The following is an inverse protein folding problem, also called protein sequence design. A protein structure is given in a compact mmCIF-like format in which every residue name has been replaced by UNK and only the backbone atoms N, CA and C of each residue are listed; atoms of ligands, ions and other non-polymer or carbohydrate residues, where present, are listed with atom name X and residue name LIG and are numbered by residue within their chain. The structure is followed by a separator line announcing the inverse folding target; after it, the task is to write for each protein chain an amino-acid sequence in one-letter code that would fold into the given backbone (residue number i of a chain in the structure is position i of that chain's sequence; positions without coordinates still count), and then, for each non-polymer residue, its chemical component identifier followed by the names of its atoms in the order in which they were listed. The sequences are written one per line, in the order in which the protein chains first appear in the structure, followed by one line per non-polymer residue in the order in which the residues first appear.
data_IF_353001996020
#
_entry.id   IF_353001996020
#
_cell.length_a   1.000
_cell.length_b   1.000
_cell.length_c   1.000
_cell.angle_alpha   90.00
_cell.angle_beta   90.00
_cell.angle_gamma   90.00
#
_symmetry.space_group_name_H-M   'P 1'
#
loop_
_entity.id
_entity.type
_entity.pdbx_description
1 polymer ?
#
# COMPACT_ATOMS: atom_id res chain seq x y z
N UNK A 1 -30.80 -21.33 -13.70
CA UNK A 1 -31.69 -20.62 -12.21
C UNK A 1 -30.84 -19.60 -11.96
N UNK A 2 -31.76 -18.84 -10.44
CA UNK A 2 -31.29 -17.73 -9.89
C UNK A 2 -30.00 -17.63 -8.86
N UNK A 3 -29.38 -16.96 -8.90
CA UNK A 3 -28.29 -16.15 -7.59
C UNK A 3 -29.33 -16.24 -6.44
N UNK A 4 -28.27 -17.05 -6.10
CA UNK A 4 -28.18 -16.65 -4.21
C UNK A 4 -26.95 -15.92 -3.34
N UNK A 5 -27.45 -14.11 -3.89
CA UNK A 5 -26.93 -12.94 -3.06
C UNK A 5 -27.64 -12.78 -1.77
N UNK A 6 -27.06 -12.66 -0.67
CA UNK A 6 -27.44 -12.69 0.74
C UNK A 6 -27.46 -10.80 1.35
N UNK A 7 -28.50 -10.38 0.63
CA UNK A 7 -28.35 -8.81 1.11
C UNK A 7 -29.47 -8.90 2.06
N UNK A 8 -28.70 -8.63 2.88
CA UNK A 8 -28.82 -8.04 4.77
C UNK A 8 -28.87 -6.19 4.61
N UNK A 9 -30.16 -6.06 4.00
CA UNK A 9 -30.61 -4.44 4.05
C UNK A 9 -31.28 -4.47 5.33
N UNK A 10 -30.78 -3.79 6.55
CA UNK A 10 -31.29 -3.55 7.59
C UNK A 10 -32.78 -2.86 7.64
N UNK A 11 -33.99 -3.45 8.03
CA UNK A 11 -35.38 -3.13 7.66
C UNK A 11 -35.04 -1.43 8.05
N UNK A 12 -36.33 -0.86 7.33
CA UNK A 12 -36.31 1.00 7.40
C UNK A 12 -36.78 0.81 9.04
N UNK A 13 -35.80 1.84 9.62
CA UNK A 13 -36.70 2.03 11.21
C UNK A 13 -35.58 1.53 12.48
N UNK A 14 -34.73 0.95 11.45
CA UNK A 14 -33.74 -0.16 13.08
C UNK A 14 -32.54 0.85 13.22
N UNK A 15 -32.17 1.39 14.76
CA UNK A 15 -31.19 2.11 14.99
C UNK A 15 -30.10 1.34 15.26
N UNK A 16 -29.01 1.33 14.26
CA UNK A 16 -27.25 0.37 14.88
C UNK A 16 -27.33 0.74 16.10
N UNK A 17 -27.55 0.47 17.60
CA UNK A 17 -27.16 0.72 18.81
C UNK A 17 -25.99 -0.43 19.29
N UNK A 18 -24.83 -0.04 19.29
CA UNK A 18 -23.56 -0.96 19.52
C UNK A 18 -23.61 -2.13 20.29
N UNK A 19 -23.08 -3.39 19.31
CA UNK A 19 -22.65 -4.22 19.62
C UNK A 19 -23.57 -5.64 19.16
N UNK A 20 -24.51 -5.47 18.74
CA UNK A 20 -25.12 -7.04 18.33
C UNK A 20 -26.19 -6.69 17.49
N UNK A 21 -26.06 -7.59 16.32
CA UNK A 21 -27.30 -7.85 15.42
C UNK A 21 -27.63 -9.54 15.86
N UNK A 22 -28.74 -9.27 15.45
CA UNK A 22 -29.10 -11.26 15.66
C UNK A 22 -30.38 -10.87 14.91
N UNK A 23 -30.89 -11.50 13.55
CA UNK A 23 -31.97 -11.86 12.91
C UNK A 23 -32.01 -13.45 12.29
N UNK A 24 -33.09 -13.43 11.35
CA UNK A 24 -33.04 -15.00 10.73
C UNK A 24 -33.05 -14.43 8.94
N UNK A 25 -32.51 -15.40 8.27
CA UNK A 25 -31.70 -15.07 6.74
C UNK A 25 -33.11 -15.29 6.24
N UNK A 26 -33.56 -14.24 5.77
CA UNK A 26 -34.67 -14.49 4.93
C UNK A 26 -34.61 -15.80 3.91
N UNK A 27 -33.58 -16.25 3.43
CA UNK A 27 -33.51 -17.11 2.36
C UNK A 27 -33.86 -18.39 3.01
N UNK A 28 -32.51 -18.26 4.04
CA UNK A 28 -32.89 -19.82 5.09
C UNK A 28 -32.87 -20.41 6.37
N UNK A 29 -33.98 -19.63 6.91
CA UNK A 29 -34.49 -19.49 7.97
C UNK A 29 -33.89 -19.71 9.47
N UNK A 30 -32.38 -19.28 9.15
CA UNK A 30 -31.65 -19.77 9.95
C UNK A 30 -31.83 -18.39 11.05
N UNK A 31 -31.02 -18.37 12.40
CA UNK A 31 -30.51 -17.44 12.92
C UNK A 31 -29.24 -17.17 12.71
N UNK A 32 -29.14 -15.65 12.31
CA UNK A 32 -27.64 -15.26 12.29
C UNK A 32 -27.39 -13.83 13.14
N UNK A 33 -26.34 -14.25 13.62
CA UNK A 33 -25.29 -13.22 14.54
C UNK A 33 -24.24 -12.58 13.88
N UNK A 34 -24.32 -11.44 13.63
CA UNK A 34 -23.22 -10.44 13.14
C UNK A 34 -22.85 -9.56 14.14
N UNK A 35 -21.76 -9.11 14.20
CA UNK A 35 -21.19 -7.60 15.11
C UNK A 35 -21.05 -6.66 13.80
N UNK A 36 -21.91 -5.41 14.71
CA UNK A 36 -21.88 -4.11 13.91
C UNK A 36 -20.57 -3.91 14.24
N UNK A 37 -19.68 -3.54 13.68
CA UNK A 37 -18.25 -3.04 13.33
C UNK A 37 -18.72 -0.92 14.20
N UNK A 38 -18.25 -0.28 14.51
CA UNK A 38 -18.82 0.40 15.69
C UNK A 38 -19.19 1.93 14.55
N UNK A 39 -20.06 2.21 15.02
CA UNK A 39 -20.86 3.41 14.27
C UNK A 39 -20.01 4.37 13.15
N UNK A 40 -20.03 4.07 11.96
CA UNK A 40 -19.66 4.69 10.24
C UNK A 40 -19.01 5.76 11.05
N UNK A 41 -17.71 6.06 10.79
CA UNK A 41 -16.15 7.00 11.30
C UNK A 41 -17.05 8.20 10.95
N UNK A 42 -17.74 8.44 12.28
CA UNK A 42 -18.76 9.89 12.11
C UNK A 42 -17.33 11.50 11.95
N UNK A 43 -16.25 10.90 11.98
CA UNK A 43 -15.47 12.03 12.26
C UNK A 43 -13.68 11.35 12.60
N UNK A 44 -13.13 11.52 11.41
CA UNK A 44 -12.01 11.73 11.56
C UNK A 44 -11.16 13.19 12.22
N UNK A 45 -9.66 12.93 12.86
CA UNK A 45 -8.80 14.09 13.21
C UNK A 45 -7.03 13.64 12.28
N UNK A 46 -6.76 14.37 11.97
CA UNK A 46 -5.19 14.66 11.90
C UNK A 46 -4.23 15.51 11.41
N UNK A 47 -3.16 15.63 11.18
CA UNK A 47 -2.16 16.63 11.10
C UNK A 47 -2.09 17.26 9.51
N UNK A 48 -2.07 18.28 8.70
CA UNK A 48 -1.21 18.21 7.34
C UNK A 48 -0.36 19.47 7.54
N UNK A 49 1.13 19.46 7.39
CA UNK A 49 2.00 20.62 7.80
C UNK A 49 1.90 20.96 8.99
N UNK A 50 1.82 20.45 10.53
CA UNK A 50 1.28 21.16 11.20
C UNK A 50 0.25 21.33 11.70
N UNK A 51 -0.63 21.69 10.72
CA UNK A 51 -2.31 22.04 11.23
C UNK A 51 -3.14 20.87 11.10
N UNK A 52 -3.60 21.05 12.43
CA UNK A 52 -4.71 19.75 12.68
C UNK A 52 -5.67 19.83 12.41
N UNK A 53 -6.66 19.30 11.26
CA UNK A 53 -8.07 19.12 10.58
C UNK A 53 -8.54 18.19 11.10
N UNK A 54 -10.29 18.33 11.21
CA UNK A 54 -11.31 17.28 11.74
C UNK A 54 -12.22 17.59 10.27
N UNK A 55 -12.62 16.21 9.84
CA UNK A 55 -13.38 16.18 9.35
C UNK A 55 -14.37 15.00 9.29
N UNK A 56 -15.69 15.76 9.03
CA UNK A 56 -17.27 15.22 9.98
C UNK A 56 -17.62 14.60 8.79
N UNK A 57 -18.23 13.34 9.60
CA UNK A 57 -19.01 12.26 8.12
C UNK A 57 -18.27 12.22 6.77
N UNK A 58 -16.42 11.61 6.53
CA UNK A 58 -15.75 11.75 5.44
C UNK A 58 -16.31 10.46 4.65
N UNK A 59 -16.14 11.21 3.17
CA UNK A 59 -16.64 10.51 2.20
C UNK A 59 -15.79 9.31 2.30
N UNK A 60 -16.10 8.16 2.39
CA UNK A 60 -15.26 6.71 2.24
C UNK A 60 -14.59 6.73 0.58
N UNK A 61 -15.31 7.17 0.04
CA UNK A 61 -14.61 6.58 -1.69
C UNK A 61 -13.56 8.20 -1.98
N UNK A 62 -13.69 9.64 -1.13
CA UNK A 62 -12.16 10.62 -0.99
C UNK A 62 -11.02 9.73 -0.90
N UNK A 63 -10.61 10.33 -2.17
CA UNK A 63 -8.87 10.23 -1.86
C UNK A 63 -8.22 11.33 -0.94
N UNK A 64 -7.25 11.15 -0.02
CA UNK A 64 -6.30 12.46 0.11
C UNK A 64 -6.01 13.32 -0.48
N UNK A 65 -5.81 12.68 -1.53
CA UNK A 65 -5.34 13.91 -2.61
C UNK A 65 -6.27 14.77 -2.84
N UNK A 66 -7.65 14.47 -3.44
CA UNK A 66 -8.38 15.28 -3.51
C UNK A 66 -8.96 16.59 -2.30
N UNK A 67 -9.00 15.47 -0.94
CA UNK A 67 -9.13 16.38 -0.04
C UNK A 67 -8.58 17.68 0.18
N UNK A 68 -6.79 17.02 0.68
CA UNK A 68 -5.93 17.81 0.18
C UNK A 68 -5.62 19.47 -0.52
N UNK A 69 -6.20 19.13 -1.77
CA UNK A 69 -6.53 20.25 -3.03
C UNK A 69 -7.61 20.79 -2.54
N UNK A 70 -8.78 20.18 -2.77
CA UNK A 70 -10.42 20.83 -2.32
C UNK A 70 -10.55 21.60 -0.63
N UNK A 71 -9.63 21.31 -0.06
CA UNK A 71 -10.04 21.17 1.50
C UNK A 71 -9.25 22.93 2.15
N UNK A 72 -8.12 21.94 2.50
CA UNK A 72 -7.01 23.45 2.80
C UNK A 72 -6.71 23.89 1.27
N UNK A 73 -6.56 23.37 0.11
CA UNK A 73 -6.29 24.55 -1.37
C UNK A 73 -4.52 24.25 -1.23
N UNK A 74 -3.84 23.10 -0.86
CA UNK A 74 -2.60 22.54 -0.89
C UNK A 74 -2.85 22.00 -2.39
N UNK A 75 -2.21 22.98 -3.64
CA UNK A 75 -2.06 22.58 -4.77
C UNK A 75 -1.12 22.17 -5.21
N UNK A 76 0.18 21.87 -4.32
CA UNK A 76 1.52 21.41 -4.48
C UNK A 76 1.65 20.20 -5.17
N UNK A 77 0.92 19.77 -4.11
CA UNK A 77 0.54 17.79 -4.33
C UNK A 77 -0.13 17.77 -6.07
N UNK A 78 0.14 17.20 -6.62
CA UNK A 78 -0.31 17.23 -8.24
C UNK A 78 -1.19 15.88 -7.85
N UNK A 79 -1.99 15.56 -9.09
CA UNK A 79 -2.80 14.46 -9.23
C UNK A 79 -2.75 14.07 -11.13
N UNK A 80 -2.27 12.89 -11.62
CA UNK A 80 -2.50 12.79 -12.82
C UNK A 80 -3.36 11.56 -13.20
N UNK A 81 -2.49 10.45 -13.17
CA UNK A 81 -2.99 9.01 -13.01
C UNK A 81 -4.04 8.49 -12.30
N UNK A 82 -4.02 8.42 -11.52
CA UNK A 82 -4.92 8.17 -10.16
C UNK A 82 -4.98 6.47 -10.10
N UNK A 83 -3.99 5.89 -10.34
CA UNK A 83 -3.50 4.76 -10.19
C UNK A 83 -1.85 4.43 -9.67
N UNK A 84 -1.59 5.57 -8.92
CA UNK A 84 -0.09 5.28 -8.44
C UNK A 84 0.86 5.13 -9.41
N UNK A 85 1.01 4.96 -10.53
CA UNK A 85 2.21 4.89 -11.62
C UNK A 85 3.17 5.95 -11.64
N UNK A 86 2.70 7.37 -11.66
CA UNK A 86 3.46 8.11 -11.82
C UNK A 86 4.01 9.13 -10.85
N UNK A 87 3.55 8.97 -9.70
CA UNK A 87 4.44 9.51 -8.10
C UNK A 87 4.23 10.89 -8.30
N UNK A 88 3.52 11.64 -9.23
CA UNK A 88 3.37 13.15 -8.35
C UNK A 88 2.50 13.55 -7.34
N UNK A 89 1.66 12.41 -7.07
CA UNK A 89 0.83 13.06 -6.02
C UNK A 89 1.73 12.34 -4.51
N UNK A 90 2.70 12.20 -4.72
CA UNK A 90 3.22 12.20 -3.51
C UNK A 90 3.38 12.68 -2.07
N UNK A 91 2.87 12.03 -0.67
CA UNK A 91 3.21 12.62 0.19
C UNK A 91 4.04 12.22 0.97
N UNK A 92 4.28 11.94 2.36
CA UNK A 92 4.93 11.87 3.26
C UNK A 92 3.77 11.77 4.78
N UNK A 93 3.62 10.27 5.03
CA UNK A 93 2.79 9.98 5.83
C UNK A 93 3.74 9.69 7.05
N UNK A 94 3.88 10.08 8.62
CA UNK A 94 4.00 9.80 9.62
C UNK A 94 2.35 9.36 10.58
N UNK A 95 2.75 7.75 10.59
CA UNK A 95 1.83 6.64 11.61
C UNK A 95 2.53 5.48 12.11
N UNK A 96 1.97 5.11 13.59
CA UNK A 96 2.23 4.31 14.01
C UNK A 96 1.92 2.55 13.21
N UNK A 97 3.57 2.00 12.85
CA UNK A 97 3.41 0.66 12.27
C UNK A 97 3.43 -0.50 13.53
N UNK A 98 2.06 -0.74 13.25
CA UNK A 98 1.87 -2.11 14.16
C UNK A 98 2.95 -3.42 14.00
N UNK A 99 3.39 -3.37 12.69
CA UNK A 99 4.45 -4.09 12.68
C UNK A 99 6.05 -4.54 13.65
N UNK A 100 6.39 -3.32 13.50
CA UNK A 100 7.92 -3.21 14.07
C UNK A 100 7.33 -1.44 15.51
N UNK A 101 6.51 -1.49 15.90
CA UNK A 101 5.44 -1.19 17.31
C UNK A 101 6.31 0.17 17.50
N UNK A 102 6.40 0.86 16.00
CA UNK A 102 6.84 2.43 15.85
C UNK A 102 6.72 3.15 15.41
N UNK A 103 6.26 4.57 15.12
CA UNK A 103 5.97 6.03 14.27
C UNK A 103 7.16 5.30 12.88
N UNK A 104 6.24 5.39 11.94
CA UNK A 104 7.59 5.30 10.78
C UNK A 104 6.32 6.45 9.90
N UNK A 105 8.15 7.05 9.16
CA UNK A 105 7.26 7.86 7.87
C UNK A 105 7.89 7.49 6.58
N UNK A 106 6.62 7.25 5.86
CA UNK A 106 6.88 6.49 4.50
C UNK A 106 6.20 7.56 3.37
N UNK A 107 6.89 7.50 2.25
CA UNK A 107 6.15 7.62 1.20
C UNK A 107 4.54 7.25 0.57
N UNK A 108 3.80 7.76 0.19
CA UNK A 108 2.30 7.15 -0.08
C UNK A 108 2.04 8.12 -1.50
N UNK A 109 1.20 7.35 -2.27
CA UNK A 109 0.85 7.92 -3.49
C UNK A 109 -0.62 8.38 -2.55
N UNK A 110 -1.09 9.57 -2.43
CA UNK A 110 -2.10 10.39 -1.62
C UNK A 110 -2.85 10.41 -2.77
N UNK A 111 -3.00 9.87 -4.46
CA UNK A 111 -4.06 9.89 -5.44
C UNK A 111 -5.39 8.52 -4.95
N UNK A 112 -4.30 7.23 -4.11
CA UNK A 112 -4.85 6.09 -3.71
C UNK A 112 -5.40 6.00 -1.91
N UNK A 113 -4.73 6.97 -1.43
CA UNK A 113 -4.80 6.49 -0.09
C UNK A 113 -6.18 7.21 0.10
N UNK A 114 -7.06 6.65 1.18
CA UNK A 114 -8.33 6.67 1.62
C UNK A 114 -8.15 8.20 2.62
N UNK A 115 -9.20 9.30 2.27
CA UNK A 115 -9.21 10.10 3.46
C UNK A 115 -9.32 9.47 4.87
N UNK A 116 -10.45 8.48 4.75
CA UNK A 116 -10.97 7.73 6.00
C UNK A 116 -9.65 6.82 6.74
N UNK A 117 -8.74 6.78 6.38
CA UNK A 117 -7.15 5.97 6.48
C UNK A 117 -6.09 6.74 7.32
N UNK A 118 -6.36 8.12 7.23
CA UNK A 118 -5.98 9.16 7.74
C UNK A 118 -6.08 9.53 9.29
N UNK A 119 -6.97 9.21 9.87
CA UNK A 119 -7.27 9.05 11.08
C UNK A 119 -6.10 9.10 12.50
N UNK A 120 -5.82 10.12 12.99
CA UNK A 120 -4.44 9.70 13.90
C UNK A 120 -3.37 10.06 13.02
N UNK A 121 -2.71 10.24 11.67
CA UNK A 121 -2.23 10.62 11.36
C UNK A 121 -1.16 12.00 11.11
N UNK A 122 -0.16 11.96 10.50
CA UNK A 122 0.53 13.40 10.00
C UNK A 122 1.11 13.23 8.91
N UNK A 123 0.43 13.93 7.90
CA UNK A 123 0.76 14.15 6.65
C UNK A 123 1.59 15.51 6.34
N UNK A 124 2.77 15.23 5.66
CA UNK A 124 3.46 16.05 5.02
C UNK A 124 3.21 16.19 3.83
N UNK A 125 3.11 17.39 2.99
CA UNK A 125 3.05 18.19 1.57
C UNK A 125 4.30 18.72 1.09
N UNK A 126 4.48 19.12 -0.23
CA UNK A 126 5.23 19.75 -0.58
C UNK A 126 5.64 21.21 0.39
N UNK A 127 4.62 21.92 0.45
CA UNK A 127 4.68 23.03 1.10
C UNK A 127 4.75 23.30 2.48
N UNK A 128 4.56 22.05 2.92
CA UNK A 128 4.85 21.53 4.78
C UNK A 128 6.50 21.37 4.27
N UNK A 129 7.57 21.23 3.90
CA UNK A 129 8.74 20.98 3.94
C UNK A 129 9.66 22.64 4.05
N UNK A 130 9.18 23.57 3.09
CA UNK A 130 9.58 24.79 2.48
C UNK A 130 8.74 25.23 1.60
N UNK A 131 9.18 26.43 1.39
CA UNK A 131 8.35 27.45 0.65
C UNK A 131 9.05 29.10 0.41
N UNK A 132 8.24 29.77 -0.30
CA UNK A 132 9.29 31.08 -0.04
C UNK A 132 9.17 32.05 0.54
N UNK A 133 8.29 32.01 1.85
CA UNK A 133 8.34 32.54 2.87
C UNK A 133 9.00 32.38 4.02
N UNK A 134 8.76 31.03 4.23
CA UNK A 134 9.86 30.20 5.36
C UNK A 134 11.07 29.89 4.67
N UNK A 135 11.76 29.39 3.44
CA UNK A 135 12.62 29.57 3.13
C UNK A 135 12.71 27.68 2.52
N UNK A 136 13.35 27.46 1.46
CA UNK A 136 13.34 26.11 0.74
C UNK A 136 13.99 25.01 1.56
N UNK A 137 13.24 24.07 1.17
CA UNK A 137 14.06 22.74 1.99
C UNK A 137 15.40 22.55 0.95
N UNK A 138 16.50 21.88 1.44
CA UNK A 138 17.71 21.63 0.70
C UNK A 138 17.38 20.72 -0.66
N UNK A 139 16.01 19.87 -0.41
CA UNK A 139 15.82 18.97 -1.34
C UNK A 139 15.46 19.71 -2.53
N UNK A 140 14.44 21.19 -1.82
CA UNK A 140 13.94 22.14 -3.16
C UNK A 140 15.06 22.62 -3.78
N UNK A 141 15.84 23.19 -3.05
CA UNK A 141 16.71 24.30 -3.44
C UNK A 141 18.01 23.02 -4.58
N UNK A 142 18.47 22.07 -4.14
CA UNK A 142 19.10 21.71 -4.66
C UNK A 142 18.71 20.73 -6.44
N UNK A 143 17.66 20.35 -6.04
CA UNK A 143 16.49 20.21 -7.45
C UNK A 143 16.33 21.21 -8.56
N UNK A 144 16.63 22.33 -7.85
CA UNK A 144 16.30 23.79 -9.13
C UNK A 144 17.84 23.99 -9.41
N UNK A 145 18.96 23.88 -8.36
CA UNK A 145 20.20 24.26 -8.71
C UNK A 145 20.59 23.41 -9.83
N UNK A 146 20.25 21.93 -10.06
CA UNK A 146 20.62 20.94 -10.68
C UNK A 146 19.80 20.90 -12.43
N UNK A 147 19.35 21.87 -12.60
CA UNK A 147 17.87 22.28 -13.39
C UNK A 147 17.45 20.40 -13.88
N UNK A 148 17.11 20.10 -12.24
CA UNK A 148 16.34 19.13 -12.07
C UNK A 148 14.73 19.37 -12.23
N UNK A 149 14.48 20.39 -13.15
CA UNK A 149 12.63 20.74 -13.37
C UNK A 149 12.53 21.79 -14.13
N UNK A 150 11.89 21.31 -15.28
CA UNK A 150 11.74 21.71 -16.44
C UNK A 150 10.14 22.07 -16.43
N UNK A 151 9.01 21.60 -16.96
CA UNK A 151 7.52 21.68 -16.73
C UNK A 151 7.19 21.95 -15.75
N UNK A 152 8.29 21.23 -14.03
CA UNK A 152 7.59 21.21 -13.18
C UNK A 152 6.60 20.54 -12.25
N UNK A 153 6.09 19.73 -13.17
CA UNK A 153 4.85 19.22 -12.71
C UNK A 153 5.19 17.73 -12.00
N UNK A 154 6.12 16.69 -12.38
CA UNK A 154 6.36 16.09 -11.12
C UNK A 154 7.32 15.91 -10.17
N UNK A 155 7.95 17.37 -9.96
CA UNK A 155 8.91 17.92 -8.94
C UNK A 155 8.67 18.03 -7.69
N UNK A 156 7.12 17.89 -7.42
CA UNK A 156 6.86 17.98 -5.66
C UNK A 156 7.13 16.50 -5.00
N UNK A 157 6.73 15.08 -6.42
CA UNK A 157 6.57 13.92 -6.40
C UNK A 157 7.84 13.50 -5.97
N UNK A 158 9.07 13.84 -6.90
CA UNK A 158 10.75 13.86 -6.54
C UNK A 158 10.97 14.04 -4.97
N UNK A 159 10.65 15.39 -4.96
CA UNK A 159 11.30 15.92 -3.78
C UNK A 159 10.36 15.36 -2.36
N UNK A 160 9.26 15.04 -2.68
CA UNK A 160 8.50 14.70 -1.20
C UNK A 160 8.80 12.74 -0.86
N UNK A 161 9.38 12.07 -2.25
CA UNK A 161 10.26 11.26 -2.17
C UNK A 161 11.31 10.60 -1.65
N UNK A 162 12.18 11.42 -1.72
CA UNK A 162 13.73 12.10 -1.67
C UNK A 162 13.09 12.34 0.05
N UNK A 163 12.08 13.42 0.22
CA UNK A 163 12.06 13.39 1.90
C UNK A 163 11.93 12.34 2.79
N UNK A 164 10.68 11.84 2.63
CA UNK A 164 10.35 10.34 2.86
C UNK A 164 11.83 9.39 3.04
N UNK A 165 12.45 9.69 1.94
CA UNK A 165 13.95 8.42 2.01
C UNK A 165 14.64 9.08 3.43
N UNK A 166 14.97 10.69 2.90
CA UNK A 166 15.48 10.88 4.13
C UNK A 166 15.30 11.08 5.58
N UNK A 167 14.18 10.64 6.30
CA UNK A 167 13.38 10.75 6.89
C UNK A 167 13.81 9.08 7.67
N UNK A 168 13.62 8.23 6.95
CA UNK A 168 13.88 6.50 7.08
C UNK A 168 15.15 6.57 7.05
N UNK A 169 16.17 6.75 6.04
CA UNK A 169 17.31 6.68 5.92
C UNK A 169 18.27 7.89 5.90
N UNK A 170 19.12 8.88 7.18
CA UNK A 170 19.36 9.85 7.15
C UNK A 170 20.68 10.13 5.95
N UNK A 171 21.36 8.88 5.72
CA UNK A 171 22.64 8.52 4.69
C UNK A 171 22.11 7.88 4.08
N UNK A 172 21.60 7.79 3.13
CA UNK A 172 21.22 6.77 2.12
C UNK A 172 22.54 6.85 0.73
N UNK A 173 22.64 5.01 0.04
CA UNK A 173 23.32 4.79 -0.87
C UNK A 173 22.86 5.77 -2.28
N UNK A 174 23.65 5.52 -3.10
CA UNK A 174 22.86 6.07 -4.48
C UNK A 174 21.99 5.21 -5.02
N UNK A 175 22.29 4.18 -4.91
CA UNK A 175 21.16 3.54 -5.23
C UNK A 175 19.88 3.20 -4.35
N UNK A 176 20.27 3.32 -3.28
CA UNK A 176 18.65 3.71 -2.55
C UNK A 176 17.90 5.11 -3.27
N UNK A 177 18.86 6.06 -3.28
CA UNK A 177 17.84 7.47 -4.01
C UNK A 177 17.19 6.73 -5.28
N UNK A 178 18.13 6.35 -6.26
CA UNK A 178 17.41 5.31 -7.30
C UNK A 178 16.14 4.89 -7.04
N UNK A 179 16.50 3.62 -6.41
CA UNK A 179 15.06 2.75 -6.08
C UNK A 179 13.76 3.25 -5.17
N UNK A 180 14.31 5.07 -4.93
CA UNK A 180 12.98 5.38 -4.34
C UNK A 180 12.13 6.05 -4.86
N UNK A 181 12.90 6.63 -6.73
CA UNK A 181 12.22 7.25 -7.55
C UNK A 181 11.76 6.35 -8.58
N UNK A 182 11.67 4.70 -8.57
CA UNK A 182 10.84 4.09 -9.47
C UNK A 182 9.32 4.23 -9.84
N UNK A 183 8.85 5.12 -8.93
CA UNK A 183 7.27 5.33 -8.85
C UNK A 183 7.43 6.85 -9.38
N UNK A 184 8.34 7.55 -9.93
CA UNK A 184 8.19 9.06 -10.16
C UNK A 184 8.38 9.14 -11.67
N UNK A 185 7.62 9.42 -12.43
CA UNK A 185 7.63 9.26 -13.62
C UNK A 185 8.01 10.98 -14.50
N UNK A 186 9.19 11.62 -14.95
CA UNK A 186 9.43 12.66 -15.99
C UNK A 186 9.30 12.28 -17.29
N UNK A 187 8.65 13.30 -17.59
CA UNK A 187 8.69 13.49 -19.48
C UNK A 187 9.87 14.40 -19.93
N UNK A 188 9.92 15.64 -19.06
CA UNK A 188 10.35 16.46 -19.50
C UNK A 188 12.05 16.31 -19.13
N UNK A 189 12.81 16.12 -18.59
CA UNK A 189 14.10 15.92 -17.66
C UNK A 189 15.14 15.02 -18.34
N UNK A 190 14.62 13.70 -18.50
CA UNK A 190 15.32 12.65 -19.13
C UNK A 190 16.28 12.17 -17.92
N UNK A 191 15.94 12.33 -16.49
CA UNK A 191 16.05 11.73 -15.35
C UNK A 191 17.39 11.98 -15.10
N UNK A 192 18.60 12.11 -15.43
CA UNK A 192 19.91 12.67 -14.88
C UNK A 192 19.77 13.99 -14.22
N UNK A 193 19.49 15.10 -14.45
CA UNK A 193 19.87 16.25 -13.50
C UNK A 193 19.09 16.45 -12.58
N UNK A 194 17.59 14.89 -12.18
CA UNK A 194 17.08 14.86 -11.21
C UNK A 194 18.07 13.85 -10.39
N UNK A 195 18.55 13.22 -10.88
CA UNK A 195 19.36 11.96 -9.94
C UNK A 195 21.09 13.01 -9.47
N UNK A 196 21.21 13.58 -10.58
CA UNK A 196 22.49 14.62 -10.10
C UNK A 196 22.38 15.14 -8.67
N UNK A 197 21.13 15.53 -8.70
CA UNK A 197 20.38 16.69 -7.54
C UNK A 197 20.58 15.95 -6.68
N UNK A 198 19.69 14.64 -6.44
CA UNK A 198 19.57 13.80 -5.28
C UNK A 198 20.57 13.23 -4.86
N UNK A 199 21.64 12.77 -5.50
CA UNK A 199 22.80 11.73 -5.43
C UNK A 199 23.56 12.91 -4.77
N UNK A 200 23.34 13.60 -4.50
CA UNK A 200 24.35 15.10 -3.16
C UNK A 200 23.84 14.90 -2.35
N UNK A 201 22.90 14.21 -1.94
CA UNK A 201 22.56 13.62 0.02
C UNK A 201 22.92 12.02 0.19
N UNK A 202 23.48 11.26 -0.64
CA UNK A 202 24.17 9.74 -1.02
C UNK A 202 25.39 10.25 -0.05
N UNK A 203 25.47 9.42 0.98
CA UNK A 203 26.51 8.88 1.68
C UNK A 203 28.25 8.66 0.41
N UNK A 204 28.78 9.29 0.58
CA UNK A 204 30.00 9.80 -0.81
C UNK A 204 30.65 8.47 -0.63
N UNK A 205 30.56 7.81 -2.01
CA UNK A 205 30.74 7.15 -3.01
C UNK A 205 31.81 7.39 -4.06
N UNK A 206 32.96 7.73 -4.47
CA UNK A 206 33.47 8.56 -5.35
C UNK A 206 32.76 7.76 -6.80
N UNK A 207 31.69 8.97 -7.57
CA UNK A 207 31.24 8.63 -8.73
C UNK A 207 32.26 7.87 -9.83
N UNK A 208 32.04 6.85 -10.48
CA UNK A 208 32.62 6.56 -11.57
C UNK A 208 31.47 7.48 -12.71
N UNK A 209 32.86 7.82 -13.25
CA UNK A 209 32.45 8.65 -14.26
C UNK A 209 31.46 8.34 -15.25
N UNK A 210 30.71 8.07 -16.46
CA UNK A 210 29.88 7.52 -17.19
C UNK A 210 30.83 7.49 -18.76
N UNK A 211 31.72 8.40 -18.72
CA UNK A 211 33.11 7.61 -19.96
C UNK A 211 33.38 6.21 -19.56
N UNK A 212 33.46 5.78 -18.37
CA UNK A 212 33.56 4.26 -18.29
C UNK A 212 32.49 3.19 -18.63
N UNK A 213 31.43 3.41 -19.07
CA UNK A 213 31.00 1.85 -19.12
C UNK A 213 30.54 1.92 -20.62
N UNK A 214 31.83 1.04 -21.20
CA UNK A 214 31.37 0.55 -22.76
C UNK A 214 31.80 -0.56 -22.34
N UNK A 215 30.43 -1.47 -22.95
CA UNK A 215 30.26 -2.91 -23.55
C UNK A 215 29.27 -3.60 -22.64
N UNK A 216 27.61 -3.57 -22.74
CA UNK A 216 26.99 -5.02 -23.41
C UNK A 216 26.16 -4.29 -24.02
N UNK A 217 25.25 -5.25 -25.15
CA UNK A 217 24.66 -5.22 -25.77
C UNK A 217 23.11 -5.20 -25.44
N UNK A 218 22.17 -4.84 -25.72
CA UNK A 218 20.72 -4.70 -25.76
C UNK A 218 20.07 -6.07 -26.73
N UNK A 219 18.96 -6.80 -26.45
CA UNK A 219 18.23 -7.00 -27.84
C UNK A 219 16.71 -7.42 -27.40
N UNK A 220 15.60 -6.70 -27.70
CA UNK A 220 14.11 -6.91 -27.09
C UNK A 220 13.52 -8.32 -28.14
N UNK A 221 12.09 -8.15 -28.27
CA UNK A 221 10.74 -7.28 -27.68
C UNK A 221 9.47 -8.27 -27.44
N UNK A 222 8.75 -7.72 -27.11
CA UNK A 222 7.33 -7.97 -26.76
C UNK A 222 6.34 -8.34 -27.54
N UNK A 223 5.08 -9.20 -27.17
CA UNK A 223 3.79 -9.02 -28.02
C UNK A 223 2.49 -9.13 -27.31
N UNK A 224 1.68 -8.28 -27.27
CA UNK A 224 0.17 -8.26 -27.01
C UNK A 224 -0.85 -8.84 -27.55
N UNK A 225 -1.88 -9.40 -26.32
CA UNK A 225 -3.06 -9.65 -26.98
C UNK A 225 -4.54 -9.48 -25.85
N UNK A 226 -5.59 -10.18 -26.34
CA UNK A 226 -6.27 -8.68 -25.99
C UNK A 226 -7.70 -9.51 -25.85
N UNK A 227 -9.05 -9.06 -24.90
CA UNK A 227 -9.86 -8.88 -24.70
C UNK A 227 -11.29 -9.89 -23.81
N UNK A 228 -11.97 -9.88 -22.85
CA UNK A 228 -13.77 -10.12 -22.59
C UNK A 228 -13.31 -10.57 -21.77
N UNK A 229 -14.68 -10.77 -20.42
CA UNK A 229 -15.86 -10.36 -20.08
C UNK A 229 -16.51 -10.41 -18.89
N UNK A 230 -16.82 -9.88 -17.95
CA UNK A 230 -18.15 -9.66 -16.86
C UNK A 230 -17.99 -10.75 -15.48
N UNK A 231 -17.79 -10.04 -14.26
CA UNK A 231 -18.39 -10.02 -13.40
C UNK A 231 -19.33 -10.68 -12.59
N UNK A 232 -19.34 -10.66 -11.05
CA UNK A 232 -20.16 -10.92 -10.43
C UNK A 232 -19.91 -10.01 -8.95
N UNK A 233 -20.15 -9.01 -8.07
CA UNK A 233 -19.59 -8.03 -6.62
C UNK A 233 -20.45 -9.03 -5.52
N UNK A 234 -19.47 -9.09 -4.69
CA UNK A 234 -19.92 -9.01 -3.42
C UNK A 234 -18.96 -8.61 -2.25
N UNK A 235 -19.04 -7.44 -1.38
CA UNK A 235 -18.34 -7.53 -0.16
C UNK A 235 -16.57 -7.58 0.29
N UNK A 236 -16.01 -6.70 0.09
CA UNK A 236 -14.74 -6.68 0.21
C UNK A 236 -13.88 -6.53 1.71
N UNK A 237 -13.18 -7.09 2.52
CA UNK A 237 -12.33 -6.43 3.32
C UNK A 237 -11.36 -6.38 3.03
N UNK A 238 -11.10 -5.02 2.88
CA UNK A 238 -9.87 -3.87 1.99
C UNK A 238 -8.56 -4.23 3.19
N UNK A 239 -7.41 -4.91 2.57
CA UNK A 239 -6.37 -4.71 3.55
C UNK A 239 -5.48 -3.69 2.64
N UNK A 240 -5.83 -3.80 1.61
CA UNK A 240 -4.76 -2.21 0.02
C UNK A 240 -5.69 -2.10 -0.39
N UNK A 241 -5.61 -0.55 -0.34
CA UNK A 241 -6.30 0.45 -0.89
C UNK A 241 -5.51 0.22 -2.41
N UNK A 242 -4.59 0.09 -3.08
CA UNK A 242 -3.88 -0.02 -4.21
C UNK A 242 -4.87 -1.11 -5.13
N UNK A 243 -5.94 -1.92 -4.78
CA UNK A 243 -6.67 -2.37 -5.76
C UNK A 243 -7.34 -1.60 -6.32
N UNK A 244 -8.08 -0.40 -5.88
CA UNK A 244 -8.77 0.36 -6.59
C UNK A 244 -8.54 1.72 -7.37
N UNK A 245 -6.97 1.55 -7.65
CA UNK A 245 -6.33 2.11 -8.58
C UNK A 245 -6.41 1.34 -9.55
N UNK A 246 -6.03 -0.54 -9.74
CA UNK A 246 -6.38 -0.92 -10.65
C UNK A 246 -7.73 -1.52 -11.48
N UNK A 247 -8.60 -2.15 -10.32
CA UNK A 247 -9.54 -2.28 -10.82
C UNK A 247 -11.05 -1.70 -10.48
N UNK A 248 -10.76 -0.18 -11.25
CA UNK A 248 -11.40 0.84 -10.48
C UNK A 248 -13.11 0.54 -10.93
N UNK A 249 -13.70 -0.32 -11.26
CA UNK A 249 -15.19 -0.82 -11.49
C UNK A 249 -15.37 -1.95 -10.46
N UNK A 250 -14.81 -2.21 -9.31
CA UNK A 250 -14.94 -3.07 -8.30
C UNK A 250 -15.72 -2.74 -7.29
N UNK A 251 -16.41 -1.08 -7.16
CA UNK A 251 -17.23 -0.56 -6.60
C UNK A 251 -18.38 0.07 -7.23
N UNK A 252 -19.63 0.68 -6.35
CA UNK A 252 -19.46 1.30 -5.44
C UNK A 252 -19.68 0.33 -4.04
N UNK A 253 -19.18 0.44 -3.44
CA UNK A 253 -19.23 -0.54 -2.12
C UNK A 253 -19.70 -0.07 -0.83
N UNK A 254 -20.78 -0.75 -0.04
CA UNK A 254 -21.85 -0.65 1.03
C UNK A 254 -21.45 -0.01 1.80
N UNK A 255 -20.30 -0.89 2.41
CA UNK A 255 -19.44 -1.13 3.86
C UNK A 255 -17.88 -1.16 3.08
N UNK A 256 -17.20 -0.40 4.00
CA UNK A 256 -15.92 -0.26 4.22
C UNK A 256 -14.88 -0.54 5.09
N UNK A 257 -13.99 -1.56 5.44
CA UNK A 257 -13.95 -2.00 7.02
C UNK A 257 -12.39 -1.93 6.79
N UNK A 258 -11.59 -1.46 7.74
CA UNK A 258 -10.31 -0.39 7.93
C UNK A 258 -9.79 -1.46 9.16
N UNK A 259 -9.10 -2.43 8.72
CA UNK A 259 -8.57 -3.55 9.11
C UNK A 259 -6.52 -3.27 9.60
N UNK A 260 -6.16 -2.14 9.16
CA UNK A 260 -4.85 -1.51 9.57
C UNK A 260 -4.68 -1.59 11.11
N UNK A 261 -5.45 -1.38 11.94
CA UNK A 261 -5.24 -1.49 12.83
C UNK A 261 -5.62 -3.00 14.03
N UNK A 262 -5.99 -3.81 13.21
CA UNK A 262 -5.50 -4.75 14.02
C UNK A 262 -4.66 -5.52 13.99
N UNK A 263 -3.67 -5.45 15.51
CA UNK A 263 -2.62 -5.90 15.84
C UNK A 263 -1.88 -7.32 15.26
N UNK A 264 -3.15 -8.35 15.35
CA UNK A 264 -2.40 -9.65 15.19
C UNK A 264 -2.21 -9.77 13.32
N UNK A 265 -2.74 -8.84 12.84
CA UNK A 265 -2.57 -8.89 11.17
C UNK A 265 -1.40 -8.24 11.54
N UNK A 266 -0.65 -8.22 11.85
CA UNK A 266 0.79 -7.14 11.67
C UNK A 266 1.86 -8.32 12.49
N UNK A 267 1.56 -9.39 12.63
CA UNK A 267 3.13 -9.94 13.34
C UNK A 267 3.73 -10.30 12.82
N UNK A 268 5.10 -10.15 13.01
CA UNK A 268 6.42 -10.61 12.42
C UNK A 268 7.69 -11.52 13.25
N UNK A 269 8.11 -12.07 12.96
CA UNK A 269 9.26 -12.70 13.53
C UNK A 269 9.75 -11.94 14.76
N UNK A 270 10.25 -12.13 15.82
CA UNK A 270 11.11 -11.48 16.30
C UNK A 270 12.39 -11.25 16.51
N UNK A 271 12.70 -12.64 15.38
CA UNK A 271 14.43 -12.80 14.90
C UNK A 271 14.24 -13.66 14.24
N UNK A 272 15.44 -13.91 13.04
CA UNK A 272 15.37 -15.04 12.08
C UNK A 272 16.16 -15.99 13.08
N UNK A 273 16.78 -16.17 14.21
CA UNK A 273 17.25 -16.73 15.18
C UNK A 273 15.98 -17.67 15.96
N UNK A 274 14.89 -17.13 16.15
CA UNK A 274 13.26 -17.48 16.89
C UNK A 274 12.24 -18.31 16.59
N UNK A 275 13.14 -18.90 14.90
CA UNK A 275 11.80 -19.59 14.26
C UNK A 275 12.00 -20.76 14.80
N UNK A 276 10.96 -21.63 15.66
CA UNK A 276 10.77 -22.40 16.00
C UNK A 276 10.17 -23.42 15.28
N UNK A 277 10.94 -24.94 15.14
CA UNK A 277 10.63 -25.59 14.07
C UNK A 277 10.32 -25.36 12.58
N UNK A 278 11.14 -24.46 11.86
CA UNK A 278 11.16 -24.25 10.58
C UNK A 278 10.19 -23.52 9.47
N UNK A 279 8.80 -23.45 10.51
CA UNK A 279 8.09 -22.96 9.55
C UNK A 279 7.63 -20.57 9.90
N UNK A 280 8.04 -20.06 9.02
CA UNK A 280 8.26 -18.82 9.46
C UNK A 280 6.60 -18.05 9.55
N UNK A 281 6.00 -17.38 9.92
CA UNK A 281 4.80 -16.76 10.28
C UNK A 281 4.90 -15.47 10.30
N UNK A 282 4.01 -14.80 9.42
CA UNK A 282 3.91 -13.36 8.78
C UNK A 282 2.66 -13.00 8.99
N UNK A 283 2.03 -11.51 9.29
CA UNK A 283 1.30 -11.44 9.85
C UNK A 283 0.67 -10.77 8.52
N UNK A 284 -0.36 -10.93 7.73
CA UNK A 284 -1.24 -10.53 6.50
C UNK A 284 -1.62 -8.95 6.07
N UNK A 285 -1.57 -8.32 7.53
CA UNK A 285 -1.48 -6.63 7.20
C UNK A 285 -0.07 -6.39 6.89
N UNK A 286 0.88 -6.96 7.09
CA UNK A 286 2.36 -6.26 7.01
C UNK A 286 2.60 -6.12 5.44
N UNK A 287 3.41 -4.80 5.67
CA UNK A 287 2.97 -4.23 3.75
C UNK A 287 4.28 -4.89 2.98
N UNK A 288 4.07 -5.10 1.74
CA UNK A 288 5.16 -5.59 0.94
C UNK A 288 7.09 -4.91 1.42
N UNK A 289 6.39 -3.54 1.98
CA UNK A 289 8.19 -3.16 2.37
C UNK A 289 8.36 -3.54 3.64
N UNK A 290 7.65 -3.29 4.44
CA UNK A 290 7.91 -4.49 5.85
C UNK A 290 8.26 -6.49 5.14
N UNK A 291 7.36 -6.87 4.72
CA UNK A 291 8.14 -7.99 3.77
C UNK A 291 9.10 -8.07 3.42
N UNK A 292 9.92 -7.13 2.82
CA UNK A 292 11.55 -7.21 2.12
C UNK A 292 12.53 -7.31 3.54
N UNK A 293 11.99 -6.29 4.00
CA UNK A 293 13.09 -6.19 5.49
C UNK A 293 13.02 -7.58 6.31
N UNK A 294 12.09 -8.31 6.33
CA UNK A 294 11.58 -9.16 7.23
C UNK A 294 12.46 -10.25 6.10
N UNK A 295 11.83 -10.37 5.05
CA UNK A 295 12.81 -11.43 4.17
C UNK A 295 14.30 -11.23 4.42
N UNK A 296 15.21 -10.05 3.94
CA UNK A 296 16.58 -9.62 4.11
C UNK A 296 17.07 -10.11 5.38
N UNK A 297 16.01 -9.98 6.43
CA UNK A 297 16.66 -10.11 8.13
C UNK A 297 16.62 -12.01 7.69
N UNK A 298 15.92 -12.97 7.61
CA UNK A 298 15.91 -14.35 7.34
C UNK A 298 17.00 -14.89 6.24
N UNK A 299 16.87 -13.97 5.17
CA UNK A 299 17.96 -13.97 4.16
C UNK A 299 19.84 -14.34 5.21
N UNK A 300 20.19 -13.55 6.07
CA UNK A 300 21.33 -13.20 6.89
C UNK A 300 21.56 -15.42 7.78
N UNK A 301 20.41 -16.12 7.47
CA UNK A 301 20.42 -17.23 8.13
C UNK A 301 19.88 -18.88 6.73
N UNK A 302 19.36 -18.21 5.90
CA UNK A 302 18.86 -18.80 4.48
C UNK A 302 19.05 -18.28 3.47
N UNK A 303 19.58 -18.23 2.82
CA UNK A 303 20.11 -17.64 1.47
C UNK A 303 18.83 -17.32 0.59
N UNK A 304 17.96 -18.58 0.55
CA UNK A 304 16.53 -18.47 -0.53
C UNK A 304 15.98 -17.44 0.03
N UNK A 305 15.72 -16.48 1.04
CA UNK A 305 14.91 -15.81 1.27
C UNK A 305 15.46 -14.40 0.79
N UNK A 306 16.94 -13.97 0.14
CA UNK A 306 17.40 -12.90 -0.45
C UNK A 306 16.72 -13.15 -2.06
N UNK A 307 16.13 -14.34 -2.50
CA UNK A 307 15.73 -14.33 -3.97
C UNK A 307 14.56 -13.34 -4.05
N UNK A 308 13.99 -14.09 -2.63
CA UNK A 308 12.31 -13.54 -2.39
C UNK A 308 11.95 -12.35 -2.41
N UNK A 309 13.18 -11.95 -1.53
CA UNK A 309 13.01 -10.00 -1.28
C UNK A 309 13.37 -9.69 -2.39
N UNK A 310 14.66 -10.41 -3.21
CA UNK A 310 14.83 -9.57 -4.50
C UNK A 310 13.84 -9.03 -5.93
N UNK A 311 12.76 -10.56 -5.85
CA UNK A 311 11.23 -10.31 -6.15
C UNK A 311 10.59 -9.40 -6.00
N UNK A 312 10.30 -9.51 -4.33
CA UNK A 312 9.29 -8.61 -4.12
C UNK A 312 10.01 -6.77 -4.41
N UNK A 313 11.17 -6.53 -4.17
CA UNK A 313 11.42 -5.20 -4.70
C UNK A 313 11.13 -4.62 -5.88
N UNK A 314 10.97 -5.94 -7.26
CA UNK A 314 10.40 -5.77 -8.26
C UNK A 314 8.99 -5.09 -8.49
N UNK A 315 8.26 -5.27 -7.44
CA UNK A 315 6.95 -5.74 -7.79
C UNK A 315 6.25 -4.30 -7.12
N UNK A 316 6.14 -3.40 -8.13
CA UNK A 316 5.37 -1.95 -7.73
C UNK A 316 6.72 -1.15 -7.61
N UNK A 317 6.06 0.34 -7.47
CA UNK A 317 7.15 0.90 -6.87
C UNK A 317 7.01 1.46 -5.15
N UNK A 318 8.24 1.90 -4.34
CA UNK A 318 8.22 2.01 -2.62
C UNK A 318 6.75 2.81 -2.26
N UNK A 319 6.27 3.82 -2.67
CA UNK A 319 5.18 4.29 -2.45
C UNK A 319 3.98 3.38 -2.45
N UNK A 320 3.82 2.57 -3.25
CA UNK A 320 2.79 0.99 -4.09
C UNK A 320 2.83 0.44 -2.38
N UNK A 321 4.32 -0.19 -2.18
CA UNK A 321 4.60 -1.32 -1.42
C UNK A 321 4.78 -0.77 0.16
N UNK A 322 4.62 0.34 0.44
CA UNK A 322 4.25 0.90 1.45
C UNK A 322 2.99 0.96 1.85
N UNK A 323 1.88 0.60 1.13
CA UNK A 323 0.45 0.30 1.70
C UNK A 323 0.20 -0.62 1.39
N UNK A 324 1.02 -1.44 0.09
CA UNK A 324 0.22 -2.56 -0.24
C UNK A 324 0.62 -3.75 1.01
N UNK A 325 -0.61 -4.65 1.33
CA UNK A 325 -0.35 -5.47 2.37
C UNK A 325 0.07 -6.75 1.55
N UNK A 326 0.48 -8.30 2.07
CA UNK A 326 0.30 -9.33 1.20
C UNK A 326 -0.85 -9.66 1.07
N UNK A 327 -1.38 -9.70 2.04
CA UNK A 327 -3.20 -10.12 1.98
C UNK A 327 -3.82 -9.43 0.55
N UNK A 328 -3.79 -7.79 0.82
CA UNK A 328 -4.16 -7.26 -0.34
C UNK A 328 -4.03 -7.78 -1.40
N UNK A 329 -2.75 -8.03 -1.89
CA UNK A 329 -2.34 -8.56 -2.88
C UNK A 329 -2.64 -10.20 -3.38
N UNK A 330 -2.73 -10.98 -2.49
CA UNK A 330 -3.27 -12.29 -2.54
C UNK A 330 -4.73 -11.86 -3.22
N UNK A 331 -5.43 -11.38 -2.10
CA UNK A 331 -7.19 -11.17 -2.20
C UNK A 331 -7.49 -10.98 -3.72
N UNK A 332 -6.33 -10.11 -4.85
CA UNK A 332 -6.53 -9.56 -6.00
C UNK A 332 -6.56 -10.66 -7.01
N UNK A 333 -5.41 -11.81 -6.49
CA UNK A 333 -5.91 -12.94 -7.22
C UNK A 333 -6.92 -13.73 -7.30
N UNK A 334 -7.27 -13.94 -5.63
CA UNK A 334 -8.74 -14.70 -5.78
C UNK A 334 -9.66 -14.19 -6.61
N UNK A 335 -9.96 -12.50 -6.49
CA UNK A 335 -11.17 -12.10 -6.70
C UNK A 335 -11.04 -11.78 -8.18
N UNK A 336 -9.85 -11.36 -8.48
CA UNK A 336 -9.33 -11.41 -10.27
C UNK A 336 -8.45 -12.67 -10.83
N UNK A 337 -8.48 -13.66 -11.33
CA UNK A 337 -8.04 -14.99 -11.28
C UNK A 337 -6.70 -14.60 -12.46
N UNK A 338 -7.02 -13.25 -13.35
CA UNK A 338 -6.39 -13.02 -14.15
C UNK A 338 -4.87 -12.18 -14.31
N UNK A 339 -5.51 -11.76 -12.91
CA UNK A 339 -4.39 -10.52 -12.31
C UNK A 339 -3.04 -11.41 -11.81
N UNK A 340 -1.95 -11.09 -13.05
CA UNK A 340 -0.82 -11.28 -12.77
C UNK A 340 -0.09 -11.06 -11.71
N UNK A 341 -0.13 -11.45 -10.45
CA UNK A 341 0.31 -11.73 -8.98
C UNK A 341 2.19 -12.07 -9.14
N UNK A 342 3.25 -10.98 -9.28
CA UNK A 342 4.30 -11.17 -8.77
C UNK A 342 4.49 -12.33 -7.34
N UNK A 343 3.72 -11.64 -6.40
CA UNK A 343 3.85 -11.80 -4.89
C UNK A 343 2.92 -13.33 -5.06
N UNK A 344 2.00 -13.63 -5.50
CA UNK A 344 1.28 -14.65 -5.56
C UNK A 344 2.48 -16.07 -5.76
N UNK A 345 2.78 -15.97 -7.25
CA UNK A 345 4.08 -16.22 -7.77
C UNK A 345 4.96 -16.97 -7.18
N UNK A 346 5.81 -16.32 -6.67
CA UNK A 346 6.62 -16.03 -5.84
C UNK A 346 6.31 -17.14 -4.45
N UNK A 347 5.21 -16.70 -3.56
CA UNK A 347 5.28 -17.21 -2.70
C UNK A 347 4.59 -18.77 -2.80
N UNK A 348 3.55 -18.84 -4.06
CA UNK A 348 3.21 -20.42 -4.17
C UNK A 348 4.86 -21.18 -4.30
N UNK A 349 5.44 -20.69 -4.69
CA UNK A 349 7.48 -21.35 -5.45
C UNK A 349 7.60 -21.48 -4.37
N UNK A 350 7.32 -20.82 -3.26
CA UNK A 350 8.14 -20.88 -1.75
C UNK A 350 7.17 -21.82 -0.75
N UNK A 351 6.46 -22.64 -1.40
CA UNK A 351 5.10 -23.62 -0.37
C UNK A 351 4.54 -22.92 0.68
N UNK A 352 4.36 -21.69 0.47
CA UNK A 352 3.73 -21.12 1.06
C UNK A 352 2.24 -21.44 1.36
N UNK A 353 1.97 -21.24 2.96
CA UNK A 353 0.91 -21.51 3.27
C UNK A 353 -0.29 -20.44 3.79
N UNK A 354 -1.39 -20.63 3.82
CA UNK A 354 -2.48 -19.56 4.46
C UNK A 354 -3.17 -20.11 5.57
N UNK A 355 -3.27 -19.90 6.75
CA UNK A 355 -3.91 -19.31 7.87
C UNK A 355 -5.26 -18.53 7.64
N UNK A 356 -6.12 -19.13 7.75
CA UNK A 356 -7.56 -18.36 7.59
C UNK A 356 -8.61 -18.69 8.46
N UNK A 357 -8.75 -17.94 9.34
CA UNK A 357 -9.73 -17.97 10.19
C UNK A 357 -11.13 -17.71 9.55
N UNK A 358 -12.05 -18.11 10.47
CA UNK A 358 -13.80 -18.36 9.83
C UNK A 358 -14.12 -17.63 11.18
N UNK A 359 -13.98 -18.25 12.42
CA UNK A 359 -14.32 -17.58 14.05
C UNK A 359 -12.97 -17.14 14.59
N UNK A 360 -13.21 -16.95 15.71
CA UNK A 360 -12.30 -16.45 16.96
C UNK A 360 -11.14 -17.91 17.16
N UNK A 361 -12.09 -18.54 17.24
CA UNK A 361 -11.14 -20.01 17.37
C UNK A 361 -11.17 -20.96 16.07
N UNK A 362 -11.97 -21.02 14.90
CA UNK A 362 -11.76 -22.12 13.98
C UNK A 362 -11.41 -21.31 12.73
N UNK A 363 -9.46 -21.72 12.74
CA UNK A 363 -8.72 -21.45 11.75
C UNK A 363 -8.72 -22.96 10.42
N UNK A 364 -8.44 -22.77 9.51
CA UNK A 364 -8.13 -23.30 7.98
C UNK A 364 -6.41 -22.99 7.69
N UNK A 365 -5.94 -24.56 7.38
CA UNK A 365 -4.49 -24.39 6.75
C UNK A 365 -5.16 -24.41 4.94
N UNK A 366 -4.64 -23.69 4.00
CA UNK A 366 -4.98 -24.32 2.83
C UNK A 366 -3.23 -23.34 2.23
N UNK A 367 -3.17 -24.34 0.93
CA UNK A 367 -2.16 -23.77 -0.15
C UNK A 367 -3.10 -22.43 -0.94
N UNK A 368 -1.79 -21.71 -1.51
CA UNK A 368 -2.01 -20.74 -2.31
C UNK A 368 -2.92 -20.96 -3.45
N UNK A 369 -2.57 -22.07 -4.09
CA UNK A 369 -3.42 -22.56 -5.43
C UNK A 369 -4.86 -22.77 -4.60
N UNK A 370 -4.97 -23.83 -3.47
CA UNK A 370 -6.61 -24.04 -3.05
C UNK A 370 -7.01 -22.52 -2.46
N UNK A 371 -6.82 -21.64 -2.11
CA UNK A 371 -7.28 -20.27 -1.79
C UNK A 371 -8.09 -19.73 -3.01
N UNK A 372 -7.36 -19.51 -4.48
CA UNK A 372 -8.18 -19.32 -5.65
C UNK A 372 -9.31 -19.88 -6.29
N UNK A 373 -9.52 -20.99 -5.27
CA UNK A 373 -10.73 -22.00 -6.08
C UNK A 373 -11.57 -22.09 -4.88
N UNK A 374 -11.40 -21.61 -3.11
CA UNK A 374 -12.70 -21.78 -2.24
C UNK A 374 -13.26 -20.98 -2.27
N UNK A 375 -15.08 -20.90 -2.10
CA UNK A 375 -15.34 -20.29 -2.10
C UNK A 375 -15.50 -19.47 -0.24
N UNK A 376 -15.32 -17.99 -0.63
CA UNK A 376 -14.90 -17.41 0.66
C UNK A 376 -16.24 -17.03 1.42
N UNK A 377 -17.32 -18.06 1.19
CA UNK A 377 -18.94 -17.81 1.96
C UNK A 377 -18.95 -17.64 3.27
N UNK A 378 -19.02 -16.67 4.06
CA UNK A 378 -18.91 -16.79 5.97
C UNK A 378 -17.79 -16.57 6.50
N UNK A 379 -16.50 -15.99 5.65
CA UNK A 379 -15.28 -16.05 6.02
C UNK A 379 -14.92 -14.56 6.41
N UNK A 380 -14.39 -14.20 7.28
CA UNK A 380 -13.51 -13.44 8.16
C UNK A 380 -12.05 -13.72 7.38
N UNK A 381 -11.66 -13.26 6.39
CA UNK A 381 -9.97 -13.62 6.15
C UNK A 381 -9.13 -13.00 7.57
N UNK A 382 -8.73 -14.07 8.34
CA UNK A 382 -7.53 -13.55 9.15
C UNK A 382 -5.90 -14.21 8.81
N UNK A 383 -5.52 -14.32 7.82
CA UNK A 383 -4.53 -14.60 6.93
C UNK A 383 -3.44 -14.56 7.78
N UNK A 384 -2.89 -15.30 8.44
CA UNK A 384 -1.57 -15.74 9.23
C UNK A 384 -0.61 -16.41 8.37
N UNK A 385 0.28 -16.50 7.84
CA UNK A 385 0.98 -16.72 7.18
C UNK A 385 2.05 -18.09 7.42
N UNK A 386 2.02 -19.31 6.50
CA UNK A 386 3.30 -19.95 7.72
C UNK A 386 4.18 -20.15 5.89
N UNK A 387 5.12 -19.28 6.19
CA UNK A 387 5.64 -19.45 5.04
C UNK A 387 7.06 -20.61 5.38
#
# INVERSE_FOLDING_TARGET
MPHVFARLVPENGVQLSSGFYSGKCKTCNKEVKFWSVPSPVSEITFTVNGTQYTVNNPDPGMSLNEWIRNQPGLQGTKVMCREAGCGCCVVSITRRDLSVSKDVTVAVNSCLFPLCAVNGTTVTTIEGIGNRYDGFHPIQERLAEHNGSQCGYCSPGFVMNMYSLLKETPSPSEQQIEDSFDGNICRCTGYRPILDAMKTFAKSSNPLDIEEIAKCPVSAPMETCSVLESASQHMFIKAATVCCGIFKNDGPFDVMIDITKVEKLHTIPPSATEVPNGDVVIGSGVSLNTLISVLDDLAKVMSGYKVLADHVRKVANVPVRNVGSIAGNLMLTHDHPDFPSDIFTILEAAGTRLIIGKTRIDFIIITLTSFCIITLSFHYVHPTFLI
#
